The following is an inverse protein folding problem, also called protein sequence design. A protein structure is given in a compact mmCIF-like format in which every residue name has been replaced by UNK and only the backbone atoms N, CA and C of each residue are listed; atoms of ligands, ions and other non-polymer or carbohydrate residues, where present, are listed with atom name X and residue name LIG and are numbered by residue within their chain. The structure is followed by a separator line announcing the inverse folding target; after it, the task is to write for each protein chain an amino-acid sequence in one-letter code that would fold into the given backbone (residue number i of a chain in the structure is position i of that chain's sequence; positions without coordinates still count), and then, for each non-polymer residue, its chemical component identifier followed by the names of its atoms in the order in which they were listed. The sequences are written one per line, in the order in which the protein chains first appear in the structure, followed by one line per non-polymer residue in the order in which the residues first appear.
data_IF_066505567338
#
_entry.id   IF_066505567338
#
_cell.length_a   1.000
_cell.length_b   1.000
_cell.length_c   1.000
_cell.angle_alpha   90.00
_cell.angle_beta   90.00
_cell.angle_gamma   90.00
#
_symmetry.space_group_name_H-M   'P 1'
#
loop_
_entity.id
_entity.type
_entity.pdbx_description
1 polymer ?
#
# COMPACT_ATOMS: atom_id res chain seq x y z
N UNK A 1 -17.34 -35.70 -8.84
CA UNK A 1 -15.67 -35.86 -8.09
C UNK A 1 -14.96 -35.65 -9.68
N UNK A 2 -14.64 -34.65 -9.26
CA UNK A 2 -13.80 -34.42 -10.59
C UNK A 2 -12.80 -33.09 -10.33
N UNK A 3 -11.75 -33.17 -9.54
CA UNK A 3 -10.87 -32.33 -8.93
C UNK A 3 -9.78 -32.22 -10.01
N UNK A 4 -10.45 -31.74 -10.79
CA UNK A 4 -8.73 -31.21 -11.88
C UNK A 4 -7.40 -30.76 -11.18
N UNK A 5 -6.59 -30.84 -10.24
CA UNK A 5 -5.87 -30.16 -10.56
C UNK A 5 -5.10 -28.99 -10.95
N UNK A 6 -5.62 -27.73 -10.56
CA UNK A 6 -5.03 -26.40 -11.16
C UNK A 6 -3.76 -26.59 -11.00
N UNK A 7 -3.02 -26.65 -12.28
CA UNK A 7 -1.85 -26.47 -12.47
C UNK A 7 -0.78 -25.78 -11.39
N UNK A 8 -0.25 -25.94 -10.47
CA UNK A 8 0.03 -25.43 -9.32
C UNK A 8 1.35 -24.50 -9.96
N UNK A 9 0.89 -23.36 -10.41
CA UNK A 9 1.97 -22.21 -11.35
C UNK A 9 3.47 -22.55 -10.55
N UNK A 10 4.56 -22.27 -10.88
CA UNK A 10 5.81 -22.50 -10.32
C UNK A 10 5.86 -21.54 -9.64
N UNK A 11 6.10 -22.05 -8.22
CA UNK A 11 6.19 -20.88 -7.07
C UNK A 11 7.15 -20.17 -7.40
N UNK A 12 8.42 -19.71 -8.21
CA UNK A 12 9.60 -19.38 -8.34
C UNK A 12 9.17 -17.77 -8.91
N UNK A 13 8.25 -17.52 -9.43
CA UNK A 13 8.00 -16.41 -10.44
C UNK A 13 7.99 -15.10 -9.02
N UNK A 14 6.88 -15.30 -8.29
CA UNK A 14 6.76 -14.23 -7.38
C UNK A 14 8.10 -14.08 -6.26
N UNK A 15 8.61 -15.89 -6.03
CA UNK A 15 10.29 -15.31 -5.17
C UNK A 15 11.57 -14.54 -6.39
N UNK A 16 11.06 -14.70 -7.20
CA UNK A 16 11.82 -13.63 -8.31
C UNK A 16 11.84 -12.23 -8.29
N UNK A 17 10.52 -12.01 -8.48
CA UNK A 17 10.28 -10.81 -8.62
C UNK A 17 10.37 -10.24 -7.18
N UNK A 18 9.69 -10.68 -5.74
CA UNK A 18 10.40 -10.12 -4.69
C UNK A 18 11.95 -9.69 -4.62
N UNK A 19 12.58 -10.87 -5.08
CA UNK A 19 13.71 -10.97 -4.57
C UNK A 19 14.86 -9.85 -5.52
N UNK A 20 13.67 -9.73 -6.68
CA UNK A 20 14.56 -8.21 -7.37
C UNK A 20 13.97 -7.41 -6.89
N UNK A 21 13.09 -6.80 -6.55
CA UNK A 21 12.52 -5.76 -5.43
C UNK A 21 13.21 -5.46 -4.16
N UNK A 22 13.56 -6.50 -3.29
CA UNK A 22 13.94 -6.85 -2.28
C UNK A 22 15.97 -6.51 -2.18
N UNK A 23 16.70 -7.18 -3.73
CA UNK A 23 17.69 -6.87 -3.58
C UNK A 23 17.68 -5.39 -4.08
N UNK A 24 17.13 -4.59 -5.19
CA UNK A 24 17.35 -3.43 -5.08
C UNK A 24 16.92 -2.68 -3.65
N UNK A 25 16.25 -2.74 -3.41
CA UNK A 25 16.24 -2.39 -1.73
C UNK A 25 16.85 -1.96 -0.91
N UNK A 26 17.57 -3.67 -0.85
CA UNK A 26 19.20 -3.66 0.12
C UNK A 26 19.74 -2.38 -0.99
N UNK A 27 19.94 -2.33 -2.23
CA UNK A 27 20.83 -1.04 -2.45
C UNK A 27 20.58 0.25 -2.22
N UNK A 28 19.55 0.49 -1.72
CA UNK A 28 18.55 1.60 -1.60
C UNK A 28 19.46 1.70 0.16
N UNK A 29 18.84 0.37 0.78
CA UNK A 29 19.76 0.71 2.27
C UNK A 29 21.03 1.28 2.36
N UNK A 30 22.33 0.63 1.52
CA UNK A 30 23.70 0.83 1.99
C UNK A 30 23.88 2.36 1.51
N UNK A 31 23.10 2.75 0.14
CA UNK A 31 24.31 4.13 -0.18
C UNK A 31 23.84 5.15 0.66
N UNK A 32 22.82 5.05 1.48
CA UNK A 32 22.60 6.78 2.45
C UNK A 32 22.60 7.73 1.46
N UNK A 33 22.20 7.96 -0.27
CA UNK A 33 21.80 9.20 -0.58
C UNK A 33 20.10 9.23 -0.12
N UNK A 34 19.50 9.42 0.86
CA UNK A 34 18.32 9.67 1.65
C UNK A 34 17.96 11.16 1.71
N UNK A 35 16.97 11.09 0.54
CA UNK A 35 16.00 12.16 0.32
C UNK A 35 14.70 12.82 0.80
N UNK A 36 14.67 13.82 1.39
CA UNK A 36 12.80 14.35 1.84
C UNK A 36 12.95 14.00 3.52
N UNK A 37 12.33 13.32 4.13
CA UNK A 37 12.18 13.42 5.63
C UNK A 37 13.23 12.69 6.34
N UNK A 38 14.21 11.99 5.57
CA UNK A 38 14.81 11.13 6.47
C UNK A 38 15.50 11.71 7.55
N UNK A 39 16.07 12.75 7.80
CA UNK A 39 17.04 13.32 8.53
C UNK A 39 15.81 13.68 9.61
N UNK A 40 14.33 14.20 9.49
CA UNK A 40 13.65 14.14 10.48
C UNK A 40 13.32 12.67 11.48
N UNK A 41 13.15 11.52 10.10
CA UNK A 41 12.67 9.67 10.83
C UNK A 41 14.10 9.92 11.61
N UNK A 42 15.52 9.94 11.48
CA UNK A 42 16.98 9.36 12.16
C UNK A 42 16.80 10.79 13.28
N UNK A 43 16.45 12.06 13.16
CA UNK A 43 16.46 12.48 14.36
C UNK A 43 15.07 11.77 15.28
N UNK A 44 13.74 12.26 14.99
CA UNK A 44 12.94 11.72 16.22
C UNK A 44 13.25 10.02 16.17
N UNK A 45 13.83 8.94 15.98
CA UNK A 45 14.51 8.02 16.62
C UNK A 45 15.30 8.41 17.09
N UNK A 46 16.29 9.00 17.04
CA UNK A 46 17.30 9.17 18.19
C UNK A 46 16.74 10.10 19.10
N UNK A 47 15.91 10.79 19.30
CA UNK A 47 15.09 11.67 20.28
C UNK A 47 14.24 10.97 21.54
N UNK A 48 13.87 9.73 20.37
CA UNK A 48 13.47 8.59 21.02
C UNK A 48 14.42 7.82 22.03
N UNK A 49 15.51 7.63 22.09
CA UNK A 49 16.79 6.88 22.30
C UNK A 49 17.10 7.65 23.69
N UNK A 50 17.40 9.24 23.42
CA UNK A 50 18.27 9.69 24.49
C UNK A 50 17.19 10.19 25.86
N UNK A 51 16.16 10.70 25.15
CA UNK A 51 14.82 11.10 26.19
C UNK A 51 13.18 10.40 26.04
N UNK A 52 12.55 10.08 26.67
CA UNK A 52 11.11 9.26 26.91
C UNK A 52 10.10 10.97 26.23
N UNK A 53 9.71 10.84 25.35
CA UNK A 53 8.58 11.93 25.01
C UNK A 53 7.85 12.82 26.28
N UNK A 54 8.54 14.02 26.56
CA UNK A 54 7.69 15.06 27.57
C UNK A 54 7.77 15.93 26.78
N UNK A 55 6.65 16.39 26.14
CA UNK A 55 5.88 17.57 25.84
C UNK A 55 6.39 18.25 24.42
N UNK A 56 5.84 17.19 23.16
CA UNK A 56 5.82 18.10 22.30
C UNK A 56 5.35 16.93 21.04
N UNK A 57 5.77 16.11 20.80
CA UNK A 57 5.68 14.90 19.86
C UNK A 57 4.88 13.49 20.27
N UNK A 58 4.11 13.05 19.83
CA UNK A 58 3.76 11.31 19.89
C UNK A 58 4.15 10.61 19.45
N UNK A 59 5.11 9.37 19.93
CA UNK A 59 5.20 8.55 19.81
C UNK A 59 4.10 7.18 19.16
N UNK A 60 4.07 7.09 17.98
CA UNK A 60 3.50 5.55 16.77
C UNK A 60 4.16 4.46 17.88
N UNK A 61 3.03 3.61 17.08
CA UNK A 61 3.61 2.24 17.74
C UNK A 61 4.65 1.65 16.77
N UNK A 62 5.00 2.50 15.54
CA UNK A 62 5.81 2.14 14.82
C UNK A 62 7.44 2.35 15.54
N UNK A 63 7.33 4.33 15.68
CA UNK A 63 8.97 4.45 15.93
C UNK A 63 8.81 3.44 17.52
N UNK A 64 7.69 3.23 18.29
CA UNK A 64 8.56 2.92 19.62
C UNK A 64 8.84 1.27 19.42
N UNK A 65 8.34 0.71 18.40
CA UNK A 65 9.49 -0.91 17.76
C UNK A 65 10.12 -0.52 17.47
N UNK A 66 10.59 0.48 16.35
CA UNK A 66 11.64 0.79 16.05
C UNK A 66 13.06 1.43 16.98
N UNK A 67 12.24 2.01 18.04
CA UNK A 67 13.23 2.72 19.32
C UNK A 67 13.31 1.51 19.95
N UNK A 68 12.72 0.63 20.57
CA UNK A 68 12.83 -0.95 20.79
C UNK A 68 13.75 -1.72 19.94
N UNK A 69 13.69 -2.07 18.99
CA UNK A 69 14.68 -2.52 18.01
C UNK A 69 15.73 -1.89 18.53
N UNK A 70 16.51 -0.66 18.10
CA UNK A 70 17.31 -0.41 18.14
C UNK A 70 17.48 -0.80 19.60
N UNK A 71 17.79 -0.57 21.18
CA UNK A 71 17.50 -0.88 22.21
C UNK A 71 18.20 -1.99 22.53
N UNK A 72 17.35 -3.13 21.93
CA UNK A 72 17.11 -4.46 21.62
C UNK A 72 18.90 -5.07 21.25
N UNK A 73 18.98 -4.24 20.15
CA UNK A 73 20.18 -4.88 19.07
C UNK A 73 21.38 -4.07 19.47
N UNK A 74 21.34 -2.69 20.14
CA UNK A 74 22.52 -1.95 20.20
C UNK A 74 22.71 -0.66 18.70
N UNK A 75 22.04 -1.22 17.96
CA UNK A 75 22.30 -0.35 16.21
C UNK A 75 21.96 1.22 16.54
N UNK A 76 22.53 1.69 15.66
CA UNK A 76 22.35 3.23 15.58
C UNK A 76 20.69 3.38 14.20
N UNK A 77 20.26 4.81 14.87
CA UNK A 77 18.72 4.90 14.12
C UNK A 77 19.06 4.55 12.50
N UNK A 78 19.92 4.61 11.80
CA UNK A 78 20.08 4.68 10.56
C UNK A 78 19.86 3.53 9.85
N UNK A 79 20.71 2.32 10.56
CA UNK A 79 21.17 1.00 10.48
C UNK A 79 19.09 0.12 10.97
N UNK A 80 18.59 0.81 11.81
CA UNK A 80 17.82 0.20 12.39
C UNK A 80 16.44 0.70 11.37
N UNK A 81 16.38 1.90 10.38
CA UNK A 81 15.49 2.65 9.76
C UNK A 81 15.93 1.79 8.62
N UNK A 82 17.01 1.67 8.01
CA UNK A 82 17.02 0.53 6.85
C UNK A 82 16.85 -0.79 6.65
N UNK A 83 17.41 -1.49 8.09
CA UNK A 83 16.27 -2.75 8.12
C UNK A 83 15.08 -2.64 7.85
N UNK A 84 14.37 -1.53 8.70
CA UNK A 84 13.13 -1.61 8.58
C UNK A 84 12.68 -1.47 7.34
N UNK A 85 12.89 -0.22 6.69
CA UNK A 85 12.40 -0.24 5.41
C UNK A 85 12.57 -1.70 4.19
N UNK A 86 13.50 -2.45 4.50
CA UNK A 86 13.86 -3.62 4.01
C UNK A 86 12.46 -5.00 4.21
N UNK A 87 12.31 -4.91 5.59
CA UNK A 87 10.96 -5.24 6.81
C UNK A 87 9.98 -4.79 5.60
N UNK A 88 9.45 -3.32 5.49
CA UNK A 88 8.23 -2.88 5.34
C UNK A 88 8.07 -3.49 3.89
N UNK A 89 8.83 -3.32 2.69
CA UNK A 89 8.97 -3.40 1.33
C UNK A 89 8.48 -5.27 1.58
N UNK A 90 9.05 -6.11 2.20
CA UNK A 90 9.25 -7.51 2.36
C UNK A 90 7.49 -7.75 2.73
N UNK A 91 6.79 -7.11 3.62
CA UNK A 91 5.57 -6.87 4.34
C UNK A 91 4.75 -6.64 3.31
N UNK A 92 5.38 -5.63 2.70
CA UNK A 92 4.07 -4.88 1.80
C UNK A 92 4.23 -6.16 0.62
N UNK A 93 4.96 -6.52 -0.12
CA UNK A 93 5.61 -8.14 -1.24
C UNK A 93 4.54 -8.76 -0.72
N UNK A 94 4.44 -9.16 1.13
CA UNK A 94 3.73 -10.19 1.45
C UNK A 94 2.02 -10.11 1.26
N UNK A 95 2.09 -8.52 2.20
CA UNK A 95 0.56 -8.32 1.76
C UNK A 95 -0.29 -8.50 0.18
N UNK A 96 0.86 -8.02 -0.80
CA UNK A 96 0.24 -8.02 -2.31
C UNK A 96 -0.29 -10.04 -2.58
N UNK A 97 1.16 -10.96 -1.93
CA UNK A 97 0.76 -12.30 -2.18
C UNK A 97 -0.57 -12.41 -1.93
N UNK A 98 -1.07 -11.99 -0.28
CA UNK A 98 -1.87 -12.60 0.17
C UNK A 98 -2.99 -11.82 -0.54
N UNK A 99 -3.51 -11.12 -0.57
CA UNK A 99 -4.23 -10.32 -1.36
C UNK A 99 -4.51 -10.90 -3.28
N UNK A 100 -3.76 -10.93 -3.51
CA UNK A 100 -3.22 -11.33 -4.80
C UNK A 100 -3.56 -13.12 -5.21
N UNK A 101 -3.67 -13.49 -3.98
CA UNK A 101 -4.44 -15.38 -4.26
C UNK A 101 -5.86 -15.11 -3.87
N UNK A 102 -6.41 -14.25 -3.36
CA UNK A 102 -7.97 -13.90 -3.22
C UNK A 102 -8.39 -13.71 -4.76
N UNK A 103 -7.89 -12.92 -5.30
CA UNK A 103 -8.36 -12.83 -6.68
C UNK A 103 -8.13 -13.95 -8.17
N UNK A 104 -7.28 -14.61 -7.55
CA UNK A 104 -7.42 -15.72 -8.36
C UNK A 104 -6.43 -17.19 -8.14
N UNK A 105 -6.43 -18.15 -8.38
CA UNK A 105 -5.39 -19.20 -8.25
C UNK A 105 -3.86 -19.16 -8.25
N UNK A 106 -3.29 -18.59 -9.52
CA UNK A 106 -1.52 -18.18 -9.78
C UNK A 106 -1.24 -17.60 -9.14
N UNK A 107 0.05 -17.86 -8.52
CA UNK A 107 1.00 -17.07 -8.01
C UNK A 107 1.48 -16.18 -8.81
N UNK A 108 1.17 -16.25 -10.57
CA UNK A 108 1.73 -15.19 -11.60
C UNK A 108 0.87 -14.00 -11.16
N UNK A 109 -0.15 -13.78 -10.92
CA UNK A 109 -0.87 -12.98 -10.28
C UNK A 109 -0.42 -11.99 -9.61
N UNK A 110 0.08 -12.59 -8.15
CA UNK A 110 0.54 -11.85 -7.48
C UNK A 110 2.12 -11.67 -7.70
N UNK A 111 2.97 -12.31 -8.82
CA UNK A 111 4.26 -11.97 -9.08
C UNK A 111 4.03 -10.67 -9.88
N UNK A 112 3.33 -10.59 -10.91
CA UNK A 112 2.55 -9.64 -11.96
C UNK A 112 2.33 -8.25 -10.82
N UNK A 113 1.68 -8.28 -9.82
CA UNK A 113 0.88 -7.58 -8.88
C UNK A 113 1.74 -6.49 -8.15
N UNK A 114 2.90 -7.15 -7.60
CA UNK A 114 4.12 -6.65 -6.95
C UNK A 114 4.87 -5.91 -8.51
N UNK A 115 5.50 -6.63 -9.67
CA UNK A 115 6.16 -5.74 -10.59
C UNK A 115 4.99 -4.49 -11.25
N UNK A 116 3.93 -4.58 -11.21
CA UNK A 116 2.89 -3.45 -11.82
C UNK A 116 2.92 -2.00 -10.60
N UNK A 117 2.53 -2.41 -9.26
CA UNK A 117 2.58 -1.79 -8.30
C UNK A 117 4.04 -1.30 -7.79
N UNK A 118 4.91 -1.21 -8.24
CA UNK A 118 6.01 -0.71 -7.88
C UNK A 118 7.23 0.43 -9.80
N UNK A 119 6.69 -0.61 -10.87
CA UNK A 119 7.24 -0.01 -12.18
C UNK A 119 6.05 0.51 -12.70
N UNK A 120 4.46 0.40 -12.65
CA UNK A 120 3.25 0.98 -13.87
C UNK A 120 2.54 2.55 -13.06
N UNK A 121 3.66 3.27 -13.09
CA UNK A 121 2.82 4.70 -12.32
C UNK A 121 2.81 5.75 -13.61
N UNK A 122 3.98 5.91 -14.05
CA UNK A 122 3.85 7.17 -15.26
C UNK A 122 5.13 7.13 -15.49
N UNK A 123 5.46 8.52 -16.59
CA UNK A 123 6.83 8.77 -17.23
C UNK A 123 7.56 9.94 -16.78
N UNK A 124 6.85 10.80 -15.29
CA UNK A 124 7.55 11.68 -15.16
C UNK A 124 8.20 10.99 -13.66
N UNK A 125 9.28 10.62 -13.38
CA UNK A 125 9.65 10.23 -11.96
C UNK A 125 9.18 11.28 -11.07
N UNK A 126 8.41 11.27 -9.98
CA UNK A 126 7.66 12.00 -9.18
C UNK A 126 7.56 11.19 -7.88
N UNK A 127 8.06 11.73 -6.43
CA UNK A 127 8.38 10.87 -5.53
C UNK A 127 7.31 11.68 -4.40
N UNK A 128 6.40 10.67 -3.98
CA UNK A 128 5.59 11.00 -2.64
C UNK A 128 5.62 10.14 -1.40
N UNK A 129 5.43 10.16 -0.31
CA UNK A 129 5.74 9.41 0.71
C UNK A 129 4.26 8.47 0.63
N UNK A 130 3.71 7.07 0.81
CA UNK A 130 2.94 6.64 0.84
C UNK A 130 2.45 5.90 -0.61
N UNK A 131 3.69 6.17 -1.29
CA UNK A 131 3.32 5.75 -2.77
C UNK A 131 4.47 4.31 -2.91
N UNK A 132 3.87 3.18 -3.30
CA UNK A 132 4.72 2.01 -3.37
C UNK A 132 5.82 2.01 -5.02
N UNK A 133 5.59 3.21 -5.93
CA UNK A 133 6.50 3.36 -6.62
C UNK A 133 8.05 3.01 -6.49
N UNK A 134 9.03 2.75 -7.26
CA UNK A 134 10.56 2.71 -7.38
C UNK A 134 10.58 3.74 -7.11
N UNK A 135 10.19 5.23 -7.74
CA UNK A 135 11.19 6.35 -7.66
C UNK A 135 10.51 7.10 -5.86
N UNK A 136 9.49 6.45 -5.02
CA UNK A 136 8.86 7.12 -4.30
C UNK A 136 9.75 5.74 -3.28
N UNK A 137 9.70 4.84 -2.91
CA UNK A 137 9.63 4.06 -2.05
C UNK A 137 11.99 3.91 -2.25
N UNK A 138 12.60 4.36 -3.18
CA UNK A 138 13.83 4.89 -2.84
C UNK A 138 14.18 5.78 -1.63
N UNK A 139 13.20 6.91 -1.41
CA UNK A 139 13.57 7.53 -0.08
C UNK A 139 12.45 6.81 1.06
N UNK A 140 11.22 6.59 0.90
CA UNK A 140 9.80 6.48 1.87
C UNK A 140 9.96 4.66 2.21
N UNK A 141 11.07 3.75 1.96
CA UNK A 141 10.55 2.77 2.34
C UNK A 141 10.66 2.59 3.88
N UNK A 142 11.80 2.86 4.45
CA UNK A 142 11.44 2.98 5.96
C UNK A 142 10.55 4.08 6.65
N UNK A 143 9.73 4.74 6.09
CA UNK A 143 8.65 5.76 6.32
C UNK A 143 7.59 4.82 7.12
N UNK A 144 6.74 5.53 8.00
CA UNK A 144 5.47 4.84 8.58
C UNK A 144 4.41 4.15 7.29
N UNK A 145 4.55 5.02 6.03
CA UNK A 145 3.38 4.68 5.13
C UNK A 145 3.69 3.72 4.63
N UNK A 146 4.70 3.13 4.28
CA UNK A 146 4.98 1.55 3.54
C UNK A 146 4.35 0.88 4.58
N UNK A 147 4.81 0.26 5.52
CA UNK A 147 3.74 -1.06 6.41
C UNK A 147 2.75 -0.81 6.33
N UNK A 148 2.12 0.82 6.59
CA UNK A 148 0.45 1.17 6.69
C UNK A 148 0.23 0.54 5.63
N UNK A 149 0.49 1.02 4.48
CA UNK A 149 -0.29 0.37 3.06
C UNK A 149 -0.11 -1.03 3.06
N UNK A 150 0.62 -1.99 3.70
CA UNK A 150 0.87 -3.35 3.42
C UNK A 150 0.16 -3.86 4.48
N UNK A 151 -0.33 -2.95 6.00
CA UNK A 151 -1.58 -3.72 6.91
C UNK A 151 -2.45 -3.31 6.25
N UNK A 152 -2.85 -2.54 5.57
CA UNK A 152 -4.51 -1.75 4.66
C UNK A 152 -4.80 -3.09 3.58
N UNK A 153 -4.02 -3.75 2.96
CA UNK A 153 -3.97 -4.89 2.11
C UNK A 153 -3.90 -6.03 2.60
N UNK A 154 -3.38 -6.18 4.04
CA UNK A 154 -3.51 -7.43 4.39
C UNK A 154 -4.72 -7.59 5.27
N UNK A 155 -5.25 -6.40 6.01
CA UNK A 155 -7.04 -6.03 6.31
C UNK A 155 -7.83 -6.73 5.58
N UNK A 156 -7.84 -5.89 4.21
CA UNK A 156 -8.43 -6.20 3.25
C UNK A 156 -8.79 -7.84 2.80
N UNK A 157 -7.62 -8.59 2.56
CA UNK A 157 -7.66 -10.06 3.14
C UNK A 157 -7.76 -11.02 3.60
N UNK A 158 -7.82 -10.21 5.09
CA UNK A 158 -8.67 -10.55 6.26
C UNK A 158 -10.17 -10.56 5.96
N UNK A 159 -10.40 -9.32 5.56
CA UNK A 159 -11.97 -9.03 5.40
C UNK A 159 -12.74 -10.15 4.54
N UNK A 160 -12.00 -10.01 3.09
CA UNK A 160 -12.52 -11.08 2.38
C UNK A 160 -12.66 -12.43 3.03
N UNK A 161 -11.73 -12.77 3.49
CA UNK A 161 -11.61 -14.01 4.08
C UNK A 161 -12.80 -14.26 5.34
N UNK A 162 -12.78 -13.65 5.84
CA UNK A 162 -13.78 -13.24 6.87
C UNK A 162 -14.85 -13.39 6.51
N UNK A 163 -15.38 -12.82 5.13
CA UNK A 163 -16.51 -12.84 4.66
C UNK A 163 -16.79 -14.32 3.61
N UNK A 164 -16.11 -15.08 3.41
CA UNK A 164 -16.07 -15.91 2.79
C UNK A 164 -16.01 -17.41 3.87
N UNK A 165 -14.96 -17.53 5.01
CA UNK A 165 -15.29 -18.15 5.66
C UNK A 165 -15.50 -18.21 7.14
N UNK A 166 -15.88 -16.67 7.81
CA UNK A 166 -15.54 -16.13 9.12
C UNK A 166 -14.33 -15.74 10.03
N UNK A 167 -13.42 -16.21 9.17
CA UNK A 167 -11.71 -16.38 10.15
C UNK A 167 -11.30 -14.70 9.76
N UNK A 168 -10.75 -14.93 10.94
CA UNK A 168 -10.07 -13.55 11.20
C UNK A 168 -10.90 -12.25 11.55
N UNK A 169 -11.57 -12.82 12.37
CA UNK A 169 -12.19 -11.09 12.99
C UNK A 169 -10.86 -10.54 14.07
N UNK A 170 -10.56 -11.53 14.59
CA UNK A 170 -8.73 -11.01 15.77
C UNK A 170 -8.72 -9.89 14.82
N UNK A 171 -7.93 -10.20 13.47
CA UNK A 171 -7.24 -9.13 12.34
C UNK A 171 -7.62 -7.88 12.09
N UNK A 172 -9.51 -8.18 12.24
CA UNK A 172 -10.41 -7.17 11.85
C UNK A 172 -10.07 -5.87 13.03
N UNK A 173 -10.12 -6.98 13.91
CA UNK A 173 -9.68 -5.85 15.64
C UNK A 173 -8.60 -4.96 15.36
N UNK A 174 -7.35 -5.69 15.38
CA UNK A 174 -6.22 -5.43 15.74
C UNK A 174 -5.53 -4.85 14.54
N UNK A 175 -5.84 -4.72 13.15
CA UNK A 175 -4.96 -4.34 11.97
C UNK A 175 -5.85 -2.48 11.84
N UNK A 176 -7.04 -2.14 12.12
CA UNK A 176 -7.30 -0.69 11.45
C UNK A 176 -6.67 0.01 12.77
N UNK A 177 -6.94 -0.04 14.27
CA UNK A 177 -6.12 1.23 14.66
C UNK A 177 -4.88 0.85 14.80
N UNK A 178 -3.59 -0.28 14.34
CA UNK A 178 -2.46 -0.45 14.50
C UNK A 178 -2.55 0.69 13.53
N UNK A 179 -3.32 0.48 12.16
CA UNK A 179 -2.76 1.37 10.75
C UNK A 179 -2.88 2.62 11.07
N UNK A 180 -4.37 3.19 11.98
CA UNK A 180 -4.59 4.25 11.82
C UNK A 180 -3.75 5.15 13.49
N UNK A 181 -3.08 4.27 14.22
CA UNK A 181 -1.93 5.12 15.34
C UNK A 181 -0.37 5.22 14.18
N UNK A 182 -0.59 4.46 12.86
CA UNK A 182 1.08 4.33 12.13
C UNK A 182 0.67 5.65 11.69
N UNK A 183 -0.51 5.66 10.63
CA UNK A 183 -0.17 6.14 9.07
C UNK A 183 -2.21 6.80 8.92
N UNK A 184 -2.64 7.77 9.31
CA UNK A 184 -4.23 8.08 9.43
C UNK A 184 -4.28 7.97 8.12
N UNK A 185 -4.06 8.14 6.92
CA UNK A 185 -4.79 8.25 5.49
C UNK A 185 -4.57 6.78 5.21
N UNK A 186 -3.43 5.66 5.66
CA UNK A 186 -3.80 4.69 5.56
C UNK A 186 -5.12 3.85 5.88
N UNK A 187 -5.72 4.09 6.95
CA UNK A 187 -6.21 3.76 7.69
C UNK A 187 -7.95 4.33 7.03
N UNK A 188 -8.24 5.72 6.45
CA UNK A 188 -8.91 5.80 5.94
C UNK A 188 -9.05 5.18 4.67
N UNK A 189 -8.23 4.92 3.80
CA UNK A 189 -7.92 3.86 2.52
C UNK A 189 -8.17 2.58 3.07
N UNK A 190 -7.96 2.25 3.92
CA UNK A 190 -8.62 1.12 4.35
C UNK A 190 -9.98 1.10 4.37
N UNK A 191 -11.10 1.81 5.35
CA UNK A 191 -11.93 2.15 5.03
C UNK A 191 -12.77 1.89 3.82
N UNK A 192 -12.00 2.64 2.72
CA UNK A 192 -12.58 3.08 1.31
C UNK A 192 -12.57 1.26 0.81
N UNK A 193 -11.42 0.37 1.25
CA UNK A 193 -11.49 -0.95 0.47
C UNK A 193 -12.56 -1.61 1.23
N UNK A 194 -12.45 -1.52 2.52
CA UNK A 194 -13.75 -2.27 3.61
C UNK A 194 -15.15 -1.78 2.70
N UNK A 195 -15.42 -0.60 2.81
CA UNK A 195 -16.62 -0.01 2.19
C UNK A 195 -16.94 -0.60 0.90
N UNK A 196 -15.90 -0.52 -0.16
CA UNK A 196 -16.09 -1.01 -1.61
C UNK A 196 -16.59 -2.83 -1.17
N UNK A 197 -16.01 -3.39 -0.45
CA UNK A 197 -15.98 -4.79 -0.49
C UNK A 197 -17.27 -4.92 0.29
N UNK A 198 -17.82 -4.20 1.28
CA UNK A 198 -19.32 -4.23 1.85
C UNK A 198 -20.45 -3.89 0.75
N UNK A 199 -20.45 -3.30 -0.56
CA UNK A 199 -21.07 -2.68 -1.20
C UNK A 199 -21.33 -3.60 -2.30
N UNK A 200 -19.89 -3.98 -2.82
CA UNK A 200 -19.62 -5.05 -3.90
C UNK A 200 -20.67 -6.54 -3.73
N UNK A 201 -21.22 -6.82 -2.58
CA UNK A 201 -21.68 -8.03 -2.34
C UNK A 201 -22.70 -8.05 -0.95
N UNK A 202 -23.93 -8.87 -1.40
CA UNK A 202 -24.87 -9.62 -0.22
C UNK A 202 -23.94 -9.98 0.88
N UNK A 203 -24.15 -10.21 2.08
CA UNK A 203 -23.23 -10.45 3.50
C UNK A 203 -24.31 -11.21 4.50
N UNK A 204 -23.82 -12.03 4.95
CA UNK A 204 -25.18 -12.80 5.67
C UNK A 204 -24.83 -11.95 6.95
N UNK A 205 -25.96 -11.89 7.48
CA UNK A 205 -26.59 -10.93 8.45
C UNK A 205 -26.46 -11.25 10.00
N UNK A 206 -25.16 -12.77 10.42
CA UNK A 206 -24.45 -13.23 10.93
C UNK A 206 -23.24 -12.33 11.17
N UNK A 207 -22.65 -12.35 9.84
CA UNK A 207 -21.32 -11.90 9.81
C UNK A 207 -21.43 -10.71 9.87
N UNK A 208 -22.54 -9.68 9.22
CA UNK A 208 -22.67 -8.02 10.15
C UNK A 208 -22.72 -8.32 11.17
N UNK A 209 -22.93 -8.97 11.81
CA UNK A 209 -23.48 -8.70 13.61
C UNK A 209 -22.12 -8.52 14.03
N UNK A 210 -20.96 -9.09 13.45
CA UNK A 210 -19.86 -9.47 14.07
C UNK A 210 -18.59 -8.04 13.67
N UNK A 211 -19.12 -7.45 12.76
CA UNK A 211 -18.31 -6.49 12.27
C UNK A 211 -18.52 -5.50 12.56
N UNK A 212 -19.63 -5.18 13.41
CA UNK A 212 -19.83 -3.87 14.47
C UNK A 212 -19.52 -4.28 15.65
N UNK A 213 -19.17 -4.88 16.42
CA UNK A 213 -18.32 -5.10 17.65
C UNK A 213 -16.96 -5.24 17.58
N UNK A 214 -16.31 -5.87 16.44
CA UNK A 214 -15.18 -5.58 16.29
C UNK A 214 -14.79 -4.40 15.26
N UNK A 215 -15.18 -3.16 14.65
CA UNK A 215 -15.08 -1.82 14.58
C UNK A 215 -15.07 -0.88 15.93
N UNK A 216 -15.78 -1.46 17.11
CA UNK A 216 -16.07 -0.87 18.12
C UNK A 216 -14.77 -1.12 19.28
N UNK A 217 -14.00 -2.33 19.08
CA UNK A 217 -13.37 -2.54 19.50
C UNK A 217 -11.92 -2.29 18.77
N UNK A 218 -12.18 -2.18 17.52
CA UNK A 218 -10.55 -1.34 17.27
C UNK A 218 -10.51 -0.02 17.18
N UNK A 219 -11.72 0.27 17.78
CA UNK A 219 -11.89 2.42 18.03
C UNK A 219 -11.17 2.21 19.26
N UNK A 220 -11.98 1.34 20.29
CA UNK A 220 -11.61 1.49 21.39
C UNK A 220 -10.20 1.00 21.80
N UNK A 221 -9.07 0.36 21.26
CA UNK A 221 -8.07 0.31 21.26
C UNK A 221 -6.92 1.11 20.65
N UNK A 222 -7.64 2.35 19.92
CA UNK A 222 -6.84 3.23 19.53
C UNK A 222 -6.65 4.06 20.68
N UNK A 223 -8.40 4.67 20.77
CA UNK A 223 -8.82 5.09 21.80
C UNK A 223 -7.77 4.67 23.29
N UNK A 224 -7.19 3.58 23.41
CA UNK A 224 -6.46 3.28 24.61
C UNK A 224 -5.19 3.54 24.32
N UNK A 225 -4.68 3.66 22.85
CA UNK A 225 -3.46 4.34 22.80
C UNK A 225 -3.02 5.39 23.82
N UNK A 226 -1.53 5.52 24.70
CA UNK A 226 -1.39 6.07 25.63
C UNK A 226 -0.75 7.57 25.24
N UNK A 227 -0.42 7.50 24.45
CA UNK A 227 0.20 9.02 23.52
C UNK A 227 -1.14 9.89 22.95
N UNK A 228 -1.49 10.78 23.16
CA UNK A 228 -2.43 11.92 22.94
C UNK A 228 -2.03 12.53 21.91
N UNK A 229 -2.11 12.29 20.51
CA UNK A 229 -2.48 12.91 19.66
C UNK A 229 -2.72 11.83 18.06
N UNK A 230 -3.68 11.19 17.69
CA UNK A 230 -3.95 10.63 16.91
C UNK A 230 -5.04 11.55 15.75
N UNK A 231 -5.90 12.53 16.22
CA UNK A 231 -6.90 13.11 16.17
C UNK A 231 -6.53 14.42 15.67
N UNK A 232 -5.26 15.07 15.68
CA UNK A 232 -4.94 16.23 15.53
C UNK A 232 -4.63 16.26 13.70
N UNK A 233 -3.89 14.66 13.75
CA UNK A 233 -3.35 14.40 11.49
C UNK A 233 -4.40 14.90 10.40
N UNK A 234 -5.39 15.19 11.24
CA UNK A 234 -6.64 15.86 9.87
C UNK A 234 -6.44 17.31 10.18
N UNK A 235 -5.81 18.14 10.41
CA UNK A 235 -6.05 19.45 10.74
C UNK A 235 -6.47 20.47 9.67
N UNK A 236 -7.27 21.12 10.10
CA UNK A 236 -7.89 22.07 9.12
C UNK A 236 -6.89 23.53 8.08
N UNK A 237 -5.82 23.08 8.49
CA UNK A 237 -4.88 24.06 8.00
C UNK A 237 -4.90 24.47 6.67
N UNK A 238 -5.49 25.27 5.21
CA UNK A 238 -5.43 25.51 3.90
C UNK A 238 -4.09 25.19 4.14
N UNK A 239 -2.68 25.63 4.29
CA UNK A 239 -1.35 25.15 4.24
C UNK A 239 -1.02 24.12 4.38
N UNK A 240 -1.82 22.91 4.51
CA UNK A 240 -1.41 21.43 5.14
C UNK A 240 -2.06 20.90 3.82
N UNK A 241 -3.14 21.27 3.01
CA UNK A 241 -3.68 21.05 1.67
C UNK A 241 -2.73 21.61 0.81
N UNK A 242 -2.17 22.43 0.77
CA UNK A 242 -1.39 23.47 -0.49
C UNK A 242 -0.18 21.99 -0.62
N UNK A 243 0.17 22.07 0.22
CA UNK A 243 2.04 20.98 0.08
C UNK A 243 1.64 19.61 -0.49
N UNK A 244 0.19 19.84 -1.14
CA UNK A 244 -0.37 17.97 -1.88
C UNK A 244 -0.75 18.63 -2.49
N UNK A 245 -1.18 19.82 -3.30
CA UNK A 245 -1.33 20.18 -4.66
C UNK A 245 -0.53 19.50 -5.71
N UNK A 246 1.02 19.46 -5.68
CA UNK A 246 1.46 18.52 -6.52
C UNK A 246 1.33 17.58 -6.54
N UNK A 247 0.73 16.66 -5.94
CA UNK A 247 0.25 14.95 -6.43
C UNK A 247 -0.64 15.28 -7.49
N UNK A 248 -1.44 16.27 -8.19
CA UNK A 248 -2.55 16.30 -8.74
C UNK A 248 -2.14 17.01 -9.98
N UNK A 249 -0.47 17.75 -10.32
CA UNK A 249 -0.01 18.09 -11.45
C UNK A 249 0.14 16.90 -12.02
N UNK A 250 -0.16 17.45 -13.56
CA UNK A 250 -0.34 16.48 -14.51
C UNK A 250 0.15 14.70 -14.24
N UNK A 251 -1.40 14.79 -13.74
CA UNK A 251 -1.94 13.20 -13.17
C UNK A 251 -1.49 12.08 -14.53
N UNK A 252 -1.41 12.70 -15.92
CA UNK A 252 -0.80 11.82 -17.22
C UNK A 252 0.27 11.53 -16.84
N UNK A 253 0.99 12.18 -16.60
CA UNK A 253 2.48 12.11 -16.92
C UNK A 253 2.57 10.94 -15.22
N UNK A 254 2.42 11.11 -13.99
CA UNK A 254 2.56 10.89 -13.02
C UNK A 254 2.17 9.17 -13.03
N UNK A 255 0.88 9.21 -13.24
CA UNK A 255 -0.12 7.86 -13.48
C UNK A 255 -0.51 7.70 -14.64
N UNK A 256 -0.33 8.00 -16.00
CA UNK A 256 -0.88 7.29 -17.22
C UNK A 256 -0.76 6.33 -16.92
N UNK A 257 0.02 5.47 -16.96
CA UNK A 257 0.41 4.17 -17.27
C UNK A 257 -0.38 3.61 -16.50
N UNK A 258 -0.42 3.36 -14.98
CA UNK A 258 -1.87 2.66 -14.74
C UNK A 258 -2.89 2.55 -15.16
N UNK A 259 -3.48 3.18 -15.53
CA UNK A 259 -4.61 3.44 -17.10
C UNK A 259 -4.79 2.26 -17.57
N UNK A 260 -3.24 1.61 -18.17
CA UNK A 260 -3.20 0.50 -18.74
C UNK A 260 -4.11 -0.66 -18.01
N UNK A 261 -4.82 -0.24 -16.79
CA UNK A 261 -5.41 -1.40 -15.85
C UNK A 261 -7.00 -1.08 -15.72
N UNK A 262 -7.49 0.23 -16.29
CA UNK A 262 -8.77 0.51 -16.73
C UNK A 262 -10.00 -1.00 -17.24
N UNK A 263 -9.27 -0.42 -18.91
CA UNK A 263 -9.73 -1.85 -19.17
C UNK A 263 -10.39 -3.36 -18.17
N UNK A 264 -8.67 -3.70 -17.97
CA UNK A 264 -8.69 -5.45 -16.78
C UNK A 264 -9.51 -4.89 -15.86
N UNK A 265 -9.89 -3.43 -15.42
CA UNK A 265 -11.08 -3.86 -14.13
C UNK A 265 -11.99 -3.77 -14.82
N UNK A 266 -12.69 -3.24 -15.94
CA UNK A 266 -13.90 -2.93 -16.74
C UNK A 266 -14.81 -4.77 -17.27
N UNK A 267 -13.26 -5.33 -17.79
CA UNK A 267 -13.55 -6.95 -18.30
C UNK A 267 -13.65 -7.93 -16.96
N UNK A 268 -12.72 -7.28 -15.99
CA UNK A 268 -12.92 -8.48 -14.79
C UNK A 268 -13.91 -8.30 -13.86
N UNK A 269 -14.99 -7.58 -14.00
CA UNK A 269 -16.45 -6.99 -12.94
C UNK A 269 -17.08 -8.25 -12.73
N UNK A 270 -17.39 -9.36 -13.71
CA UNK A 270 -17.77 -10.24 -13.37
C UNK A 270 -17.00 -11.69 -12.75
N UNK A 271 -15.89 -10.97 -12.55
CA UNK A 271 -14.65 -12.19 -12.17
C UNK A 271 -14.72 -12.27 -10.34
N UNK A 272 -14.08 -13.35 -9.77
CA UNK A 272 -13.86 -13.38 -8.23
C UNK A 272 -13.25 -11.94 -7.57
N UNK A 273 -13.63 -11.05 -6.80
CA UNK A 273 -13.53 -10.16 -6.55
C UNK A 273 -13.27 -8.62 -7.73
N UNK A 274 -14.27 -8.99 -8.71
CA UNK A 274 -13.54 -7.85 -9.92
C UNK A 274 -14.84 -7.04 -9.33
N UNK A 275 -16.25 -6.90 -8.87
CA UNK A 275 -16.74 -5.38 -8.73
C UNK A 275 -16.13 -5.03 -8.06
N UNK A 276 -15.72 -6.21 -6.50
CA UNK A 276 -14.86 -5.28 -5.25
C UNK A 276 -13.72 -4.27 -5.68
N UNK A 277 -13.06 -4.30 -6.89
CA UNK A 277 -11.98 -3.52 -7.17
C UNK A 277 -12.35 -2.48 -7.94
N UNK A 278 -13.36 -2.68 -9.27
CA UNK A 278 -14.30 -1.60 -9.51
C UNK A 278 -14.60 -0.47 -8.43
N UNK A 279 -15.02 -0.84 -7.60
CA UNK A 279 -16.46 -0.10 -6.72
C UNK A 279 -14.86 0.72 -5.77
N UNK A 280 -14.33 0.20 -4.74
CA UNK A 280 -12.62 0.55 -4.43
C UNK A 280 -12.46 1.94 -5.48
N UNK A 281 -12.02 1.84 -6.67
CA UNK A 281 -11.60 2.30 -7.69
C UNK A 281 -12.22 3.75 -7.62
N UNK A 282 -13.72 3.08 -8.23
CA UNK A 282 -14.97 4.10 -7.89
C UNK A 282 -14.88 5.17 -7.16
N UNK A 283 -15.21 4.68 -5.94
CA UNK A 283 -14.93 5.16 -4.44
C UNK A 283 -13.48 6.20 -4.34
N UNK A 284 -12.38 5.25 -4.66
CA UNK A 284 -10.73 6.51 -4.39
C UNK A 284 -10.70 7.49 -5.15
N UNK A 285 -11.38 7.20 -6.88
CA UNK A 285 -11.56 8.02 -7.90
C UNK A 285 -12.35 9.19 -7.28
N UNK A 286 -13.29 8.94 -6.84
CA UNK A 286 -14.57 9.87 -6.57
C UNK A 286 -14.12 11.18 -4.99
N UNK A 287 -13.65 10.49 -3.97
CA UNK A 287 -13.10 11.10 -3.05
C UNK A 287 -11.51 11.77 -3.62
N UNK A 288 -11.08 11.51 -4.13
CA UNK A 288 -10.02 12.39 -4.72
C UNK A 288 -10.60 13.54 -5.99
N UNK A 289 -11.45 12.99 -6.62
CA UNK A 289 -11.82 14.51 -7.61
C UNK A 289 -12.77 15.28 -6.69
N UNK A 290 -13.69 14.96 -5.50
CA UNK A 290 -14.39 15.72 -4.82
C UNK A 290 -13.91 16.76 -3.83
N UNK A 291 -12.30 16.03 -3.53
CA UNK A 291 -11.56 17.05 -2.40
C UNK A 291 -10.98 17.81 -3.10
N UNK A 292 -9.90 17.24 -4.30
CA UNK A 292 -9.23 17.98 -5.07
C UNK A 292 -10.49 19.14 -5.39
N UNK A 293 -11.50 19.06 -5.96
CA UNK A 293 -12.53 19.79 -6.04
C UNK A 293 -12.89 20.89 -5.25
N UNK A 294 -13.16 20.45 -3.66
CA UNK A 294 -13.24 21.56 -2.80
C UNK A 294 -11.47 22.10 -2.04
N UNK A 295 -10.72 21.82 -3.06
CA UNK A 295 -9.45 22.51 -2.62
C UNK A 295 -8.47 21.91 -1.76
N UNK A 296 -9.04 20.37 -1.01
CA UNK A 296 -8.83 19.50 -0.45
C UNK A 296 -7.69 18.72 -0.64
N UNK A 297 -6.31 18.88 -1.26
CA UNK A 297 -5.31 18.01 -2.21
C UNK A 297 -5.04 16.94 -1.52
N UNK A 298 -4.56 17.12 0.29
CA UNK A 298 -4.33 15.78 0.87
C UNK A 298 -5.15 14.76 0.85
N UNK A 299 -6.22 14.29 0.21
CA UNK A 299 -6.83 13.73 -0.33
C UNK A 299 -6.29 12.83 -1.56
N UNK A 300 -5.49 13.40 -2.13
CA UNK A 300 -4.70 12.98 -3.84
C UNK A 300 -3.50 11.62 -2.97
N UNK A 301 -3.75 11.75 -1.80
CA UNK A 301 -2.74 10.68 -1.23
C UNK A 301 -3.63 9.14 -1.24
N UNK A 302 -4.68 9.42 -1.61
CA UNK A 302 -5.60 8.03 -2.29
C UNK A 302 -5.35 7.56 -3.61
N UNK A 303 -4.81 8.31 -4.30
CA UNK A 303 -4.03 7.67 -5.86
C UNK A 303 -4.09 6.61 -5.83
N UNK A 304 -2.97 6.03 -4.98
CA UNK A 304 -2.55 5.07 -4.98
C UNK A 304 -3.77 3.26 -4.53
N UNK A 305 -4.58 4.04 -4.12
CA UNK A 305 -5.41 2.93 -3.53
C UNK A 305 -6.23 2.50 -4.87
N UNK A 306 -6.57 3.28 -5.82
CA UNK A 306 -6.95 3.59 -6.97
C UNK A 306 -5.80 2.35 -8.25
N UNK A 307 -4.84 3.25 -8.09
CA UNK A 307 -3.19 2.70 -8.99
C UNK A 307 -3.43 1.11 -8.62
N UNK A 308 -3.57 0.87 -7.34
CA UNK A 308 -3.47 -0.26 -7.03
C UNK A 308 -4.61 -1.66 -7.71
N UNK A 309 -5.42 -1.13 -7.36
CA UNK A 309 -7.14 -1.80 -8.10
C UNK A 309 -6.63 -2.31 -9.93
N UNK A 310 -6.36 -1.09 -10.32
CA UNK A 310 -6.11 -1.01 -11.50
C UNK A 310 -5.11 -2.32 -11.98
N UNK A 311 -3.58 -2.64 -11.15
CA UNK A 311 -2.79 -3.27 -11.37
C UNK A 311 -2.99 -4.54 -10.72
N UNK A 312 -4.01 -4.38 -10.04
CA UNK A 312 -4.70 -5.53 -9.78
C UNK A 312 -5.15 -6.77 -10.63
N UNK A 313 -6.22 -5.98 -11.17
CA UNK A 313 -6.90 -6.59 -12.34
C UNK A 313 -6.11 -6.54 -13.35
N UNK A 314 -5.55 -5.62 -13.87
CA UNK A 314 -4.39 -6.26 -14.77
C UNK A 314 -3.35 -7.15 -14.47
N UNK A 315 -2.80 -7.57 -13.83
CA UNK A 315 -2.51 -8.45 -13.06
C UNK A 315 -2.91 -9.85 -13.62
N UNK A 316 -4.71 -9.79 -12.79
CA UNK A 316 -5.32 -11.32 -13.07
C UNK A 316 -5.56 -11.37 -14.44
N UNK A 317 -5.82 -10.11 -15.24
CA UNK A 317 -6.06 -10.18 -16.68
C UNK A 317 -4.82 -10.88 -17.61
N UNK A 318 -3.80 -10.31 -17.35
CA UNK A 318 -2.99 -11.10 -17.66
C UNK A 318 -2.39 -12.50 -17.18
N UNK A 319 -2.39 -12.70 -16.33
CA UNK A 319 -2.20 -13.87 -15.29
C UNK A 319 -3.06 -15.25 -15.57
N UNK A 320 -4.49 -14.98 -15.90
CA UNK A 320 -5.43 -15.81 -16.34
C UNK A 320 -4.91 -16.22 -17.76
N UNK A 321 -4.58 -15.37 -18.74
CA UNK A 321 -4.79 -15.16 -20.16
C UNK A 321 -6.15 -14.60 -20.79
N UNK A 322 -6.51 -13.89 -19.66
CA UNK A 322 -7.98 -13.59 -20.75
C UNK A 322 -8.07 -13.12 -22.16
N UNK A 323 -9.41 -13.27 -22.48
CA UNK A 323 -9.35 -12.57 -24.24
C UNK A 323 -8.71 -11.39 -24.47
N UNK A 324 -7.75 -11.77 -25.46
CA UNK A 324 -7.51 -10.38 -26.00
C UNK A 324 -5.81 -10.13 -25.32
N UNK A 325 -5.45 -11.51 -24.03
CA UNK A 325 -4.06 -10.74 -23.34
C UNK A 325 -2.75 -11.13 -24.04
N UNK A 326 -2.88 -11.41 -25.24
CA UNK A 326 -0.95 -10.96 -25.95
C UNK A 326 -1.14 -10.02 -25.82
N UNK A 327 -1.52 -9.11 -27.37
CA UNK A 327 -1.61 -7.38 -27.02
C UNK A 327 -1.62 -6.78 -26.33
N UNK A 328 -2.36 -7.19 -25.44
CA UNK A 328 -2.56 -5.94 -24.09
C UNK A 328 -1.10 -6.61 -23.46
N UNK A 329 -0.50 -7.96 -23.46
CA UNK A 329 0.86 -8.04 -22.47
C UNK A 329 1.74 -7.52 -23.23
N UNK A 330 2.22 -7.38 -24.70
CA UNK A 330 3.14 -6.31 -24.87
C UNK A 330 2.81 -4.80 -24.76
N UNK A 331 1.70 -4.13 -24.86
CA UNK A 331 1.55 -3.04 -24.21
C UNK A 331 1.47 -2.97 -22.48
N UNK A 332 1.46 -3.57 -22.14
CA UNK A 332 2.23 -3.69 -20.44
C UNK A 332 3.10 -3.80 -20.19
N UNK A 333 4.25 -4.89 -21.26
CA UNK A 333 5.57 -4.58 -21.16
C UNK A 333 6.12 -3.40 -21.64
N UNK A 334 6.26 -2.43 -22.67
CA UNK A 334 6.23 -1.07 -22.62
C UNK A 334 6.15 -0.63 -21.94
N UNK A 335 5.07 -0.75 -21.25
CA UNK A 335 4.48 0.32 -19.85
C UNK A 335 5.19 -0.04 -18.73
N UNK A 336 5.78 -1.37 -18.20
CA UNK A 336 6.61 -1.53 -16.85
C UNK A 336 7.80 -0.94 -17.53
N UNK A 337 8.47 -1.27 -18.85
CA UNK A 337 9.68 -0.56 -19.20
C UNK A 337 9.76 1.05 -19.29
N UNK A 338 8.72 1.53 -19.78
CA UNK A 338 8.69 2.66 -19.61
C UNK A 338 8.81 3.21 -18.20
N UNK A 339 7.75 2.94 -17.43
CA UNK A 339 7.59 3.62 -16.23
C UNK A 339 9.03 3.11 -15.46
N UNK A 340 9.88 1.85 -15.67
CA UNK A 340 11.05 1.30 -14.85
C UNK A 340 12.11 2.67 -15.42
N UNK A 341 12.36 2.88 -17.09
CA UNK A 341 13.26 3.72 -17.62
C UNK A 341 13.00 5.62 -16.86
N UNK A 342 11.73 5.54 -16.46
CA UNK A 342 10.93 7.02 -15.96
C UNK A 342 11.59 7.14 -14.23
N UNK A 343 12.10 5.72 -13.43
CA UNK A 343 12.22 5.67 -12.49
C UNK A 343 13.98 5.91 -11.91
N UNK A 344 14.35 5.42 -13.15
CA UNK A 344 15.65 5.17 -13.71
C UNK A 344 17.16 6.69 -12.89
N UNK A 345 16.52 7.74 -13.11
CA UNK A 345 16.78 9.38 -12.77
C UNK A 345 16.78 8.79 -11.59
N UNK A 346 15.72 8.81 -10.71
CA UNK A 346 15.88 9.03 -9.15
C UNK A 346 16.38 7.66 -8.54
N UNK A 347 16.59 6.58 -9.05
CA UNK A 347 16.99 5.05 -8.65
C UNK A 347 18.82 5.22 -8.75
N UNK A 348 19.12 6.42 -9.99
CA UNK A 348 20.29 6.45 -10.31
C UNK A 348 21.16 7.57 -9.35
N UNK A 349 20.60 8.63 -9.04
CA UNK A 349 20.46 9.45 -7.63
C UNK A 349 20.53 8.71 -6.81
N UNK A 350 20.06 7.28 -6.28
CA UNK A 350 19.92 6.83 -5.07
C UNK A 350 20.98 5.30 -5.38
N UNK A 351 21.23 5.44 -6.48
CA UNK A 351 22.46 4.60 -6.92
C UNK A 351 24.39 4.64 -7.05
N UNK A 352 24.92 3.91 -7.20
CA UNK A 352 26.36 4.66 -6.80
C UNK A 352 26.88 5.33 -8.04
#
# INVERSE_FOLDING_TARGET
MVWGFARAGRPGWFVLAAGAVLGWGVLVAFRHAWLADWDLHVATLRAMLDEPPAGGWTPTPYVLGLAMLARISGAGPETVLGVAGLLNVLLLLVALRAFGRELGARDSVAALAAVFTVVLWGVSGFGATGFPGLTSLSFSFAFPSTPALALMVLTWTVFVRFRETGRGLVGLVLLPPMILLVHPFAAVATLLGVVGILVARRWEWRRLVLIVPAGVGAIALALAWPYPDVTGVLGDSPEFSEVHAPLLEDPHLRYGLALLGVPALLYGVRRRLGRELLIIAALGTGVVGVAAWAGRYEFARFVPVVVLMCHLALARHLAERMTGWRPYAVVTAIGCVAGFVAAMPQMVETLP
#
